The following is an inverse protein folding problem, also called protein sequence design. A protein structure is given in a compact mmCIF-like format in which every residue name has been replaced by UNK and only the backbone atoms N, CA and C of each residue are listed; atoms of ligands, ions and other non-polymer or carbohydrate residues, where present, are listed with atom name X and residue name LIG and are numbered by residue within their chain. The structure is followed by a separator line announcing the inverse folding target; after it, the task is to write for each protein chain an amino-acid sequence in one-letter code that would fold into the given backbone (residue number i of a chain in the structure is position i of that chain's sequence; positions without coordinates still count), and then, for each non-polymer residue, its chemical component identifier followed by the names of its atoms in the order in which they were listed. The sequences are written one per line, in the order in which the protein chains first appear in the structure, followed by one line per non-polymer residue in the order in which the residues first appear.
data_IF_329786701469
#
_entry.id   IF_329786701469
#
_cell.length_a   1.000
_cell.length_b   1.000
_cell.length_c   1.000
_cell.angle_alpha   90.00
_cell.angle_beta   90.00
_cell.angle_gamma   90.00
#
_symmetry.space_group_name_H-M   'P 1'
#
loop_
_entity.id
_entity.type
_entity.pdbx_description
1 polymer ?
#
# COMPACT_ATOMS: atom_id res chain seq x y z
N UNK A 1 9.89 65.53 40.72
CA UNK A 1 11.12 64.63 40.21
C UNK A 1 11.25 64.04 38.93
N UNK A 2 10.89 62.42 39.15
CA UNK A 2 11.15 62.14 37.65
C UNK A 2 10.61 62.67 36.20
N UNK A 3 9.70 63.24 36.29
CA UNK A 3 9.42 63.76 35.09
C UNK A 3 9.77 65.30 34.63
N UNK A 4 10.42 65.89 35.99
CA UNK A 4 10.94 66.88 35.91
C UNK A 4 12.41 67.00 35.42
N UNK A 5 13.29 65.59 35.50
CA UNK A 5 14.50 65.17 35.42
C UNK A 5 14.74 64.50 33.77
N UNK A 6 13.08 63.86 33.57
CA UNK A 6 13.36 63.83 31.97
C UNK A 6 12.85 64.86 31.25
N UNK A 7 11.96 65.77 31.43
CA UNK A 7 11.97 67.32 30.57
C UNK A 7 13.75 68.39 31.19
N UNK A 8 13.88 68.50 31.41
CA UNK A 8 15.40 68.75 32.03
C UNK A 8 16.65 68.61 31.17
N UNK A 9 16.51 67.10 30.93
CA UNK A 9 17.50 65.89 30.15
C UNK A 9 17.00 66.19 28.58
N UNK A 10 15.65 66.01 28.16
CA UNK A 10 15.16 66.64 27.26
C UNK A 10 15.01 68.17 26.59
N UNK A 11 15.48 68.70 27.09
CA UNK A 11 15.94 70.49 26.99
C UNK A 11 17.41 70.88 26.68
N UNK A 12 17.94 69.66 27.52
CA UNK A 12 19.80 69.82 27.51
C UNK A 12 19.54 69.30 26.01
N UNK A 13 19.11 68.08 25.47
CA UNK A 13 19.63 67.47 24.57
C UNK A 13 19.34 68.05 23.13
N UNK A 14 17.76 68.65 22.71
CA UNK A 14 17.10 69.42 22.62
C UNK A 14 18.33 70.48 21.81
N UNK A 15 18.72 71.43 23.20
CA UNK A 15 19.25 72.59 22.66
C UNK A 15 20.62 72.45 22.10
N UNK A 16 21.28 71.41 22.38
CA UNK A 16 22.35 70.26 22.04
C UNK A 16 22.69 70.02 20.71
N UNK A 17 21.49 69.18 20.38
CA UNK A 17 21.35 68.68 18.72
C UNK A 17 21.51 69.95 17.39
N UNK A 18 20.86 71.22 17.89
CA UNK A 18 20.10 71.76 16.64
C UNK A 18 18.95 71.66 16.75
N UNK A 19 18.20 71.37 17.56
CA UNK A 19 16.65 70.45 17.36
C UNK A 19 15.64 71.61 17.21
N UNK A 20 14.79 71.29 16.04
CA UNK A 20 13.79 72.06 15.91
C UNK A 20 12.97 73.20 17.11
N UNK A 21 12.82 74.00 17.09
CA UNK A 21 12.25 75.40 17.56
C UNK A 21 11.06 74.98 18.77
N UNK A 22 10.33 73.91 17.53
CA UNK A 22 9.07 73.65 18.33
C UNK A 22 8.89 72.43 19.12
N UNK A 23 10.10 72.13 19.37
CA UNK A 23 10.05 71.04 20.34
C UNK A 23 10.65 71.26 21.27
N UNK A 24 11.81 72.29 21.46
CA UNK A 24 12.45 72.68 22.94
C UNK A 24 11.18 74.09 23.18
N UNK A 25 9.83 73.99 22.13
CA UNK A 25 8.97 75.39 22.78
C UNK A 25 8.03 74.05 23.61
N UNK A 26 7.84 73.14 22.93
CA UNK A 26 7.19 72.37 24.10
C UNK A 26 7.47 71.96 25.13
N UNK A 27 8.80 71.40 25.33
CA UNK A 27 9.29 70.26 26.30
C UNK A 27 9.36 71.72 27.72
N UNK A 28 9.57 72.99 27.24
CA UNK A 28 9.47 74.54 27.93
C UNK A 28 8.28 74.38 28.57
N UNK A 29 7.00 74.58 27.76
CA UNK A 29 5.92 74.66 28.42
C UNK A 29 5.51 74.22 29.37
N UNK A 30 5.85 72.26 29.02
CA UNK A 30 5.44 71.64 30.01
C UNK A 30 6.21 71.41 30.50
N UNK A 31 7.77 71.71 30.99
CA UNK A 31 8.29 71.99 32.14
C UNK A 31 7.70 72.86 33.07
N UNK A 32 7.37 74.11 32.61
CA UNK A 32 6.41 75.36 33.10
C UNK A 32 5.18 74.83 33.80
N UNK A 33 4.09 74.10 33.03
CA UNK A 33 3.29 73.91 33.88
C UNK A 33 3.70 72.74 34.71
N UNK A 34 4.92 71.91 34.58
CA UNK A 34 4.81 71.01 35.55
C UNK A 34 4.90 71.47 37.04
N UNK A 35 5.87 72.87 36.92
CA UNK A 35 6.51 73.86 38.08
C UNK A 35 4.67 74.55 38.50
N UNK A 36 4.09 74.87 37.65
CA UNK A 36 2.42 75.32 38.30
C UNK A 36 1.98 74.12 39.59
N UNK A 37 2.02 72.96 39.07
CA UNK A 37 1.23 72.02 39.20
C UNK A 37 1.94 71.81 40.34
N UNK A 38 2.91 71.75 40.62
CA UNK A 38 4.02 71.61 42.08
C UNK A 38 3.87 72.45 43.03
N UNK A 39 2.84 73.85 42.81
CA UNK A 39 3.06 74.54 43.60
C UNK A 39 4.42 75.46 43.42
N UNK A 40 5.31 75.41 42.88
CA UNK A 40 6.58 76.18 42.25
C UNK A 40 6.39 77.20 41.10
N UNK A 41 5.37 77.83 41.03
CA UNK A 41 4.98 79.09 39.79
C UNK A 41 5.85 79.87 39.68
N UNK A 42 7.01 80.54 40.87
CA UNK A 42 8.19 81.46 40.32
C UNK A 42 9.17 80.62 39.28
N UNK A 43 9.54 79.05 39.70
CA UNK A 43 10.42 78.33 38.70
C UNK A 43 9.88 78.08 37.47
N UNK A 44 8.49 78.55 36.75
CA UNK A 44 7.78 78.14 35.73
C UNK A 44 7.91 79.30 34.16
N UNK A 45 8.32 80.80 34.92
CA UNK A 45 7.83 81.79 34.31
C UNK A 45 8.95 81.70 33.05
N UNK A 46 10.36 81.90 33.82
CA UNK A 46 11.48 81.64 32.60
C UNK A 46 11.03 80.95 31.37
N UNK A 47 10.93 79.86 31.69
CA UNK A 47 10.51 78.68 31.02
C UNK A 47 9.49 78.26 29.97
N UNK A 48 8.60 79.36 30.59
CA UNK A 48 7.09 79.65 29.51
C UNK A 48 7.37 80.66 28.86
N UNK A 49 7.97 81.97 29.09
CA UNK A 49 8.79 83.03 28.08
C UNK A 49 9.73 82.58 27.23
N UNK A 50 10.50 81.97 27.68
CA UNK A 50 11.36 81.19 26.73
C UNK A 50 10.60 80.60 25.57
N UNK A 51 9.69 79.56 25.69
CA UNK A 51 8.59 78.81 24.87
C UNK A 51 8.30 79.70 23.97
N UNK A 52 7.21 80.34 24.78
CA UNK A 52 6.76 81.45 23.93
C UNK A 52 7.48 82.59 23.28
N UNK A 53 8.86 82.88 23.24
CA UNK A 53 9.38 83.75 22.17
C UNK A 53 10.20 82.60 20.95
N UNK A 54 10.43 81.50 21.60
CA UNK A 54 10.52 80.49 20.41
C UNK A 54 9.27 80.02 19.47
N UNK A 55 8.49 79.92 19.95
CA UNK A 55 6.95 79.90 19.76
C UNK A 55 6.41 80.73 18.54
N UNK A 56 7.06 82.00 18.78
CA UNK A 56 6.49 83.46 18.28
C UNK A 56 7.55 83.62 17.24
N UNK A 57 8.90 83.18 17.01
CA UNK A 57 10.46 83.26 16.25
C UNK A 57 9.89 82.60 15.08
N UNK A 58 8.90 81.24 15.20
CA UNK A 58 8.80 79.71 14.54
C UNK A 58 7.22 80.29 13.69
N UNK A 59 6.92 81.48 13.96
CA UNK A 59 5.68 81.42 13.53
C UNK A 59 4.65 80.54 13.86
N UNK A 60 4.78 79.88 15.07
CA UNK A 60 3.80 78.33 15.75
C UNK A 60 2.56 79.17 16.32
N UNK A 61 1.78 79.67 15.56
CA UNK A 61 0.05 80.45 16.27
C UNK A 61 -0.35 79.01 16.97
N UNK A 62 -0.38 77.82 16.88
CA UNK A 62 -0.82 76.90 17.55
C UNK A 62 0.04 77.33 19.23
N UNK A 63 1.01 76.96 18.64
CA UNK A 63 1.74 76.68 20.52
C UNK A 63 1.99 78.32 20.66
N UNK A 64 1.89 79.18 20.35
CA UNK A 64 1.33 80.81 20.92
C UNK A 64 -0.07 80.60 21.79
N UNK A 65 -1.14 80.11 21.34
CA UNK A 65 -2.10 79.86 21.61
C UNK A 65 -2.07 78.98 23.00
N UNK A 66 -1.39 78.23 23.03
CA UNK A 66 -0.99 77.41 23.80
C UNK A 66 -0.44 77.87 25.09
N UNK A 67 0.89 78.70 24.73
CA UNK A 67 1.58 79.43 26.09
C UNK A 67 0.66 80.46 26.03
N UNK A 68 -0.01 81.46 25.81
CA UNK A 68 -1.09 81.90 26.04
C UNK A 68 -2.18 81.35 27.53
N UNK A 69 -2.20 80.16 27.05
CA UNK A 69 -3.35 79.68 27.88
C UNK A 69 -1.88 79.38 29.32
N UNK A 70 -1.07 78.44 29.12
CA UNK A 70 -0.08 78.20 30.51
C UNK A 70 0.42 79.21 31.10
N UNK A 71 0.57 80.59 30.91
CA UNK A 71 1.01 81.85 30.95
C UNK A 71 -0.49 82.64 32.30
N UNK A 72 -1.04 82.36 31.24
CA UNK A 72 -2.48 82.83 31.99
C UNK A 72 -2.66 82.02 33.21
N UNK A 73 -2.30 80.26 33.14
CA UNK A 73 -2.60 79.27 34.18
C UNK A 73 -1.22 80.07 35.36
N UNK A 74 -0.22 80.39 35.04
CA UNK A 74 0.70 80.55 35.72
C UNK A 74 0.42 82.49 36.42
N UNK A 75 -0.17 83.31 35.65
CA UNK A 75 -0.93 83.91 36.16
C UNK A 75 -2.00 84.16 37.44
N UNK A 76 -2.84 83.39 37.08
CA UNK A 76 -3.61 82.97 38.53
C UNK A 76 -2.97 82.39 39.67
N UNK A 77 -1.90 81.43 39.17
CA UNK A 77 -1.30 80.78 40.54
C UNK A 77 -0.67 81.84 41.19
N UNK A 78 -0.34 82.83 40.64
CA UNK A 78 -0.02 84.34 41.28
C UNK A 78 -0.73 85.31 42.04
N UNK A 79 -2.26 84.89 41.43
CA UNK A 79 -3.11 85.89 42.26
C UNK A 79 -3.07 87.05 41.32
N UNK A 80 -2.68 87.32 39.84
CA UNK A 80 -2.84 88.07 39.06
C UNK A 80 -3.94 87.92 37.67
N UNK A 81 -5.11 87.57 38.98
CA UNK A 81 -6.17 87.50 37.76
C UNK A 81 -6.61 88.85 36.75
N UNK A 82 -6.33 89.62 36.40
CA UNK A 82 -5.83 90.58 35.04
C UNK A 82 -5.44 90.28 34.01
N UNK A 83 -4.31 89.85 34.33
CA UNK A 83 -3.37 89.49 33.25
C UNK A 83 -3.51 88.30 32.54
N UNK A 84 -3.95 87.30 33.97
CA UNK A 84 -4.62 86.12 33.26
C UNK A 84 -5.25 85.74 32.35
N UNK A 85 -6.55 86.93 32.47
CA UNK A 85 -7.49 87.15 31.26
C UNK A 85 -7.52 87.55 30.31
N UNK A 86 -6.20 88.62 30.11
CA UNK A 86 -5.66 88.67 29.13
C UNK A 86 -4.81 88.06 28.02
N UNK A 87 -4.37 86.99 29.10
CA UNK A 87 -3.36 86.05 28.03
C UNK A 87 -4.52 84.81 27.61
N UNK A 88 -5.24 84.24 28.17
CA UNK A 88 -6.41 83.90 27.97
C UNK A 88 -7.72 84.29 27.00
N UNK A 89 -7.62 85.76 26.86
CA UNK A 89 -8.73 86.11 25.76
C UNK A 89 -7.29 86.04 24.22
N UNK A 90 -6.10 86.64 24.52
CA UNK A 90 -5.25 86.29 23.63
C UNK A 90 -4.81 84.74 22.84
N UNK A 91 -5.33 83.86 23.75
CA UNK A 91 -5.01 82.48 23.98
C UNK A 91 -6.47 81.70 22.75
N UNK A 92 -7.74 82.38 23.59
CA UNK A 92 -8.96 82.35 22.72
C UNK A 92 -8.90 82.42 21.10
N UNK A 93 -8.35 84.32 20.56
CA UNK A 93 -8.31 84.84 19.59
C UNK A 93 -7.55 84.40 18.85
N UNK A 94 -6.11 83.32 19.20
CA UNK A 94 -5.38 82.58 18.32
C UNK A 94 -5.74 81.26 18.07
N UNK A 95 -6.56 80.66 18.87
CA UNK A 95 -7.42 79.26 18.96
C UNK A 95 -8.34 79.41 17.91
N UNK A 96 -9.40 80.98 17.94
CA UNK A 96 -10.39 80.92 16.77
C UNK A 96 -9.59 81.10 15.15
N UNK A 97 -8.34 81.70 15.04
CA UNK A 97 -7.57 82.13 14.09
C UNK A 97 -7.03 80.81 13.51
N UNK A 98 -6.93 79.61 14.02
CA UNK A 98 -6.27 78.77 13.27
C UNK A 98 -7.38 77.33 13.44
N UNK A 99 -8.22 78.10 14.19
CA UNK A 99 -9.78 77.21 13.63
C UNK A 99 -9.14 76.19 14.75
N UNK A 100 -8.78 75.65 15.71
CA UNK A 100 -7.58 74.84 16.73
C UNK A 100 -9.20 75.01 18.14
N UNK A 101 -9.99 73.72 17.52
CA UNK A 101 -11.25 73.54 18.57
C UNK A 101 -11.11 73.38 19.90
N UNK A 102 -9.93 71.90 20.20
CA UNK A 102 -9.36 71.24 21.27
C UNK A 102 -8.68 72.73 22.34
N UNK A 103 -8.22 73.64 20.98
CA UNK A 103 -7.09 74.68 22.60
C UNK A 103 -8.40 75.73 22.58
N UNK A 104 -9.58 76.29 21.39
CA UNK A 104 -10.78 76.98 21.92
C UNK A 104 -11.33 76.27 23.01
N UNK A 105 -11.59 75.37 23.10
CA UNK A 105 -12.28 74.38 24.43
C UNK A 105 -11.56 74.64 25.97
N UNK A 106 -9.97 74.66 25.88
CA UNK A 106 -9.31 74.85 27.16
C UNK A 106 -9.43 76.18 27.92
N UNK A 107 -9.04 76.83 26.29
CA UNK A 107 -9.17 78.64 26.79
C UNK A 107 -10.00 79.16 27.17
N UNK A 108 -11.34 78.48 26.73
CA UNK A 108 -13.08 78.73 27.06
C UNK A 108 -13.25 78.93 28.18
N UNK A 109 -12.79 77.58 28.82
CA UNK A 109 -12.87 77.18 30.27
C UNK A 109 -12.89 77.57 31.52
N UNK A 110 -11.45 77.87 30.82
CA UNK A 110 -10.31 78.88 32.01
C UNK A 110 -10.99 80.25 31.75
N UNK A 111 -11.30 80.52 30.60
CA UNK A 111 -11.92 82.20 31.11
C UNK A 111 -13.18 82.29 31.69
N UNK A 112 -14.36 81.12 31.45
CA UNK A 112 -15.38 80.84 32.16
C UNK A 112 -14.79 80.63 33.75
N UNK A 113 -13.89 80.24 34.16
CA UNK A 113 -13.31 80.11 35.36
C UNK A 113 -13.43 81.21 36.25
N UNK A 114 -12.33 82.35 35.38
CA UNK A 114 -11.69 83.26 35.62
C UNK A 114 -12.86 84.34 35.83
N UNK A 115 -13.97 84.75 34.75
CA UNK A 115 -14.90 85.50 35.03
C UNK A 115 -16.27 85.11 36.28
N UNK A 116 -16.41 83.79 36.45
CA UNK A 116 -16.71 83.21 37.64
C UNK A 116 -16.29 83.75 38.86
N UNK A 117 -14.80 83.50 38.80
CA UNK A 117 -14.00 84.07 40.34
C UNK A 117 -14.49 85.47 40.26
N UNK A 118 -14.60 86.27 39.23
CA UNK A 118 -14.30 87.58 39.52
C UNK A 118 -15.90 88.51 39.39
N UNK A 119 -16.52 87.18 39.87
CA UNK A 119 -18.18 87.58 40.22
C UNK A 119 -19.05 88.27 38.48
N UNK A 120 -18.22 88.45 37.07
CA UNK A 120 -18.90 88.65 36.07
C UNK A 120 -19.56 87.47 35.59
N UNK A 121 -20.58 87.56 35.65
CA UNK A 121 -21.56 86.53 35.10
C UNK A 121 -21.92 86.91 33.97
N UNK A 122 -22.08 87.57 33.21
CA UNK A 122 -22.02 87.58 31.73
C UNK A 122 -21.39 87.57 30.88
N UNK A 123 -20.01 87.40 30.98
CA UNK A 123 -18.29 87.29 30.55
C UNK A 123 -18.33 85.65 31.10
N UNK A 124 -18.99 85.04 32.32
CA UNK A 124 -18.85 84.00 32.62
C UNK A 124 -19.57 82.66 31.92
N UNK A 125 -21.11 83.04 31.72
CA UNK A 125 -21.94 82.18 30.89
C UNK A 125 -21.21 82.32 29.21
N UNK A 126 -21.06 83.68 28.80
CA UNK A 126 -20.30 83.70 27.30
C UNK A 126 -19.72 82.86 26.98
N UNK A 127 -18.48 82.84 27.98
CA UNK A 127 -17.62 81.57 27.60
C UNK A 127 -17.50 80.00 28.14
N UNK A 128 -18.76 79.87 28.73
CA UNK A 128 -19.39 78.48 29.47
C UNK A 128 -20.04 78.07 27.72
N UNK A 129 -21.16 78.89 27.20
CA UNK A 129 -21.31 78.74 26.00
C UNK A 129 -21.00 77.97 24.57
N UNK A 130 -19.67 78.46 24.78
CA UNK A 130 -18.67 79.20 23.29
C UNK A 130 -18.03 77.51 23.81
N UNK A 131 -17.66 77.29 25.15
CA UNK A 131 -16.77 75.76 25.50
C UNK A 131 -18.23 74.44 25.17
N UNK A 132 -19.29 74.80 25.51
CA UNK A 132 -20.19 73.74 25.57
C UNK A 132 -20.51 72.99 23.97
N UNK A 133 -20.46 74.27 23.30
CA UNK A 133 -20.79 74.42 21.88
C UNK A 133 -19.77 73.32 20.87
N UNK A 134 -18.44 73.86 21.74
CA UNK A 134 -17.60 73.37 20.60
C UNK A 134 -17.32 71.66 21.17
N UNK A 135 -17.15 71.93 22.47
CA UNK A 135 -16.96 70.54 23.28
C UNK A 135 -18.05 69.52 22.63
N UNK A 136 -19.33 69.61 22.35
CA UNK A 136 -20.17 68.83 21.98
C UNK A 136 -19.55 68.43 20.60
N UNK A 137 -19.26 69.27 19.70
CA UNK A 137 -19.05 69.07 18.55
C UNK A 137 -18.06 67.86 18.54
N UNK A 138 -17.03 68.05 19.21
CA UNK A 138 -15.18 67.63 19.17
C UNK A 138 -16.30 66.05 19.92
N UNK A 139 -17.04 65.82 20.73
CA UNK A 139 -17.51 64.12 21.03
C UNK A 139 -18.45 63.95 20.07
N UNK A 140 -18.99 64.44 19.65
CA UNK A 140 -19.81 63.62 18.14
C UNK A 140 -18.59 63.61 17.13
N UNK A 141 -17.61 64.14 16.97
CA UNK A 141 -16.88 64.09 15.82
C UNK A 141 -16.01 62.59 16.66
N UNK A 142 -15.28 62.66 17.78
CA UNK A 142 -14.77 61.78 18.34
C UNK A 142 -15.50 60.28 18.60
N UNK A 143 -17.07 60.35 18.63
CA UNK A 143 -17.99 59.19 18.75
C UNK A 143 -17.93 58.44 17.14
N UNK A 144 -17.93 59.84 16.45
CA UNK A 144 -18.03 59.11 14.70
C UNK A 144 -16.45 58.59 14.23
N UNK A 145 -15.62 59.10 14.65
CA UNK A 145 -13.97 58.47 14.16
C UNK A 145 -13.91 57.13 15.01
N UNK A 146 -14.86 56.82 16.78
CA UNK A 146 -14.29 55.43 16.99
C UNK A 146 -15.22 54.60 16.46
N UNK A 147 -16.83 54.90 15.85
CA UNK A 147 -17.71 53.96 15.49
C UNK A 147 -16.55 53.57 13.94
N UNK A 148 -16.43 54.19 13.35
CA UNK A 148 -15.77 54.31 12.19
C UNK A 148 -14.30 53.32 12.29
N UNK A 149 -13.69 53.37 13.30
CA UNK A 149 -12.73 52.52 13.37
C UNK A 149 -13.30 51.48 14.00
N UNK A 150 -14.07 50.91 14.66
CA UNK A 150 -14.70 49.68 15.30
C UNK A 150 -15.25 49.17 14.03
N UNK A 151 -16.21 49.74 13.24
CA UNK A 151 -16.26 49.19 11.37
C UNK A 151 -14.84 48.51 10.57
N UNK A 152 -14.03 49.29 10.48
CA UNK A 152 -12.69 48.89 9.84
C UNK A 152 -12.24 47.59 10.74
N UNK A 153 -12.25 47.45 12.14
CA UNK A 153 -11.54 46.72 13.09
C UNK A 153 -12.24 45.35 12.44
N UNK A 154 -13.68 45.49 12.75
CA UNK A 154 -14.94 44.36 12.30
C UNK A 154 -14.65 44.18 11.28
N UNK A 155 -14.69 44.39 9.96
CA UNK A 155 -14.86 44.23 8.58
C UNK A 155 -13.00 42.80 8.78
N UNK A 156 -12.21 43.95 9.31
CA UNK A 156 -10.85 43.15 9.01
C UNK A 156 -10.41 42.11 9.73
N UNK A 157 -11.42 42.02 10.66
CA UNK A 157 -11.37 40.75 11.92
C UNK A 157 -12.55 39.91 10.90
N UNK A 158 -13.41 40.09 10.58
CA UNK A 158 -14.15 38.88 9.76
C UNK A 158 -13.26 38.75 8.10
N UNK A 159 -12.84 39.21 7.72
CA UNK A 159 -11.73 38.92 6.71
C UNK A 159 -10.32 38.33 6.71
N UNK A 160 -10.43 38.36 7.73
CA UNK A 160 -8.93 37.37 8.50
C UNK A 160 -9.78 35.96 8.75
N UNK A 161 -10.60 35.70 9.88
CA UNK A 161 -11.42 35.04 9.59
C UNK A 161 -11.91 34.05 8.26
N UNK A 162 -12.25 34.55 7.35
CA UNK A 162 -12.51 34.20 5.81
C UNK A 162 -11.26 33.66 5.65
N UNK A 163 -10.24 34.15 5.46
CA UNK A 163 -8.86 33.90 5.19
C UNK A 163 -8.43 32.35 5.49
N UNK A 164 -8.54 32.46 7.29
CA UNK A 164 -8.10 31.46 8.19
C UNK A 164 -8.56 30.47 7.61
N UNK A 165 -10.13 30.54 7.17
CA UNK A 165 -11.19 28.79 7.05
C UNK A 165 -10.69 28.78 5.58
N UNK A 166 -10.51 29.65 4.66
CA UNK A 166 -9.65 29.11 3.66
C UNK A 166 -8.98 27.76 3.33
N UNK A 167 -8.07 29.01 4.06
CA UNK A 167 -6.34 28.61 4.25
C UNK A 167 -6.79 26.97 4.82
N UNK A 168 -7.55 26.83 5.80
CA UNK A 168 -7.94 25.31 6.41
C UNK A 168 -8.68 24.55 5.53
N UNK A 169 -9.66 25.03 4.74
CA UNK A 169 -9.78 23.84 3.58
C UNK A 169 -9.06 23.91 2.67
N UNK A 170 -8.08 24.89 2.56
CA UNK A 170 -6.71 24.27 1.36
C UNK A 170 -5.96 23.08 2.11
N UNK A 171 -5.59 23.52 3.11
CA UNK A 171 -4.85 22.14 4.27
C UNK A 171 -5.68 20.84 3.51
N UNK A 172 -7.12 20.98 4.28
CA UNK A 172 -7.76 19.48 4.44
C UNK A 172 -8.16 19.27 3.05
N UNK A 173 -8.18 19.85 1.76
CA UNK A 173 -8.16 19.53 0.30
C UNK A 173 -6.89 18.68 0.24
N UNK A 174 -5.39 18.99 0.26
CA UNK A 174 -4.32 18.63 0.11
C UNK A 174 -4.00 17.59 0.66
N UNK A 175 -4.36 16.89 2.37
CA UNK A 175 -4.60 15.91 2.70
C UNK A 175 -5.81 15.14 2.16
N UNK A 176 -6.40 15.37 1.69
CA UNK A 176 -7.30 14.29 1.27
C UNK A 176 -7.09 13.92 -0.14
N UNK A 177 -5.98 14.64 -0.93
CA UNK A 177 -5.43 14.42 -2.42
C UNK A 177 -4.49 13.46 -1.75
N UNK A 178 -3.47 13.95 -0.84
CA UNK A 178 -2.52 12.92 -0.32
C UNK A 178 -3.21 11.92 -0.12
N UNK A 179 -3.53 11.42 0.60
CA UNK A 179 -4.58 10.23 1.12
C UNK A 179 -5.04 8.92 -0.28
N UNK A 180 -5.89 10.06 -0.84
CA UNK A 180 -6.58 9.47 -2.00
C UNK A 180 -4.94 8.90 -3.11
N UNK A 181 -3.95 9.71 -3.37
CA UNK A 181 -2.72 9.65 -4.07
C UNK A 181 -1.90 7.98 -3.32
N UNK A 182 -1.72 8.10 -1.91
CA UNK A 182 -1.16 6.91 -1.19
C UNK A 182 -2.02 5.35 -1.57
N UNK A 183 -3.34 5.39 -1.42
CA UNK A 183 -4.30 4.89 -1.24
C UNK A 183 -4.51 4.24 -2.47
N UNK A 184 -4.47 5.03 -3.86
CA UNK A 184 -3.94 4.14 -5.51
C UNK A 184 -2.59 3.55 -5.43
N UNK A 185 -1.30 4.36 -4.43
CA UNK A 185 -0.23 3.45 -4.94
C UNK A 185 -0.24 2.23 -4.10
N UNK A 186 -0.66 2.32 -3.19
CA UNK A 186 -1.59 0.99 -2.08
C UNK A 186 -2.25 0.11 -2.84
N UNK A 187 -3.05 0.46 -4.01
CA UNK A 187 -3.94 -0.43 -4.42
C UNK A 187 -3.27 -1.02 -5.58
N UNK A 188 -1.75 -0.43 -6.37
CA UNK A 188 -1.25 -0.98 -7.22
C UNK A 188 -0.18 -1.70 -6.81
N UNK A 189 0.47 -1.73 -5.87
CA UNK A 189 1.39 -2.45 -5.09
C UNK A 189 0.65 -3.47 -4.69
N UNK A 190 -0.70 -3.56 -4.41
CA UNK A 190 -1.15 -5.19 -3.91
C UNK A 190 -1.65 -5.74 -5.15
N UNK A 191 -1.82 -4.88 -6.04
CA UNK A 191 -2.31 -5.75 -7.64
C UNK A 191 -1.27 -5.82 -7.91
N UNK A 192 -0.01 -5.24 -8.44
CA UNK A 192 1.29 -5.74 -8.37
C UNK A 192 1.63 -7.26 -7.73
N UNK A 193 1.85 -7.67 -6.56
CA UNK A 193 2.26 -8.27 -5.98
C UNK A 193 1.23 -9.82 -5.51
N UNK A 194 0.06 -9.48 -5.98
CA UNK A 194 -1.04 -10.74 -6.87
C UNK A 194 -0.57 -11.13 -7.64
N UNK A 195 -0.49 -10.60 -8.68
CA UNK A 195 -0.22 -10.86 -10.35
C UNK A 195 1.31 -11.84 -10.12
N UNK A 196 2.36 -10.81 -9.36
CA UNK A 196 3.84 -12.05 -9.31
C UNK A 196 3.23 -13.07 -8.69
N UNK A 197 2.83 -12.76 -7.11
CA UNK A 197 2.60 -14.56 -6.70
C UNK A 197 1.75 -15.50 -7.69
N UNK A 198 0.82 -14.94 -8.42
CA UNK A 198 0.01 -15.90 -8.92
C UNK A 198 0.99 -16.44 -10.23
N UNK A 199 1.74 -15.38 -10.78
CA UNK A 199 2.44 -15.81 -11.75
C UNK A 199 3.69 -16.95 -11.00
N UNK A 200 4.05 -16.57 -10.08
CA UNK A 200 5.33 -17.83 -9.64
C UNK A 200 4.36 -18.84 -9.27
N UNK A 201 3.37 -18.98 -8.35
CA UNK A 201 2.59 -20.22 -8.37
C UNK A 201 1.85 -20.82 -10.15
N UNK A 202 1.65 -20.69 -11.52
CA UNK A 202 1.23 -20.83 -12.60
C UNK A 202 2.79 -21.68 -13.07
N UNK A 203 3.94 -20.68 -12.83
CA UNK A 203 4.74 -21.20 -12.99
C UNK A 203 5.38 -22.19 -12.34
N UNK A 204 5.48 -22.75 -10.85
CA UNK A 204 6.12 -23.80 -10.03
C UNK A 204 4.92 -24.77 -10.47
N UNK A 205 3.45 -25.03 -10.94
CA UNK A 205 2.83 -25.75 -11.21
C UNK A 205 2.93 -26.29 -12.80
N UNK A 206 3.61 -25.53 -13.33
CA UNK A 206 3.89 -26.01 -15.07
C UNK A 206 5.21 -26.35 -14.68
N UNK A 207 6.06 -26.75 -14.06
CA UNK A 207 7.22 -26.96 -13.49
C UNK A 207 6.89 -28.71 -13.26
N UNK A 208 6.18 -28.70 -12.26
CA UNK A 208 6.00 -29.79 -11.30
C UNK A 208 4.79 -30.43 -12.59
N UNK A 209 3.82 -30.42 -13.08
CA UNK A 209 3.53 -31.19 -14.12
C UNK A 209 4.46 -31.63 -14.86
N UNK A 210 5.60 -31.16 -15.38
CA UNK A 210 6.39 -31.21 -16.60
C UNK A 210 7.59 -32.31 -15.51
N UNK A 211 7.91 -31.84 -14.54
CA UNK A 211 8.60 -32.79 -13.62
C UNK A 211 8.07 -34.57 -13.44
N UNK A 212 6.16 -34.48 -13.18
CA UNK A 212 5.64 -35.70 -13.11
C UNK A 212 5.85 -36.19 -14.11
N UNK A 213 5.10 -35.52 -15.46
CA UNK A 213 5.16 -36.29 -16.54
C UNK A 213 6.63 -37.15 -17.47
N UNK A 214 7.72 -36.14 -16.73
CA UNK A 214 9.54 -36.92 -16.89
C UNK A 214 9.48 -38.28 -16.21
N UNK A 215 8.78 -37.93 -14.72
CA UNK A 215 9.17 -39.00 -13.69
C UNK A 215 8.30 -40.53 -14.23
N UNK A 216 7.19 -39.85 -14.83
CA UNK A 216 6.20 -41.33 -15.52
C UNK A 216 6.59 -41.72 -16.54
N UNK A 217 7.39 -40.86 -17.37
CA UNK A 217 8.29 -41.61 -18.68
C UNK A 217 8.98 -42.93 -18.78
N UNK A 218 10.06 -42.21 -17.31
CA UNK A 218 11.16 -43.17 -16.52
C UNK A 218 11.08 -43.80 -15.74
N UNK A 219 9.23 -44.04 -15.14
CA UNK A 219 9.12 -45.09 -14.65
C UNK A 219 8.66 -46.00 -15.73
N UNK A 220 7.55 -45.75 -16.72
CA UNK A 220 7.38 -46.45 -17.85
C UNK A 220 8.33 -47.18 -18.37
N UNK A 221 9.55 -46.80 -18.91
CA UNK A 221 10.70 -46.94 -19.63
C UNK A 221 11.09 -48.30 -18.60
N UNK A 222 11.36 -47.79 -17.64
CA UNK A 222 11.70 -49.34 -16.65
C UNK A 222 11.01 -50.49 -16.22
N UNK A 223 10.09 -50.02 -16.18
CA UNK A 223 8.73 -51.06 -16.01
C UNK A 223 8.75 -52.27 -17.61
N UNK A 224 9.12 -51.27 -18.64
CA UNK A 224 8.86 -51.89 -19.68
C UNK A 224 10.28 -52.87 -19.91
N UNK A 225 11.12 -52.34 -19.48
CA UNK A 225 12.45 -53.44 -19.50
C UNK A 225 12.60 -54.69 -18.69
N UNK A 226 12.38 -54.34 -17.31
CA UNK A 226 11.58 -55.47 -16.15
C UNK A 226 10.77 -56.54 -16.85
N UNK A 227 9.61 -56.02 -17.70
CA UNK A 227 9.09 -56.91 -18.34
C UNK A 227 9.66 -57.61 -19.73
N UNK A 228 10.25 -56.41 -20.36
CA UNK A 228 11.30 -57.56 -21.18
C UNK A 228 12.54 -58.92 -20.68
N UNK A 229 12.55 -58.49 -19.40
CA UNK A 229 13.65 -59.50 -19.08
C UNK A 229 13.03 -60.51 -18.47
N UNK A 230 11.36 -60.47 -17.92
CA UNK A 230 10.56 -60.89 -17.41
C UNK A 230 10.09 -62.14 -18.80
N UNK A 231 9.81 -61.76 -19.77
CA UNK A 231 9.61 -62.63 -20.88
C UNK A 231 10.58 -63.06 -21.12
N UNK A 232 11.73 -63.04 -21.10
CA UNK A 232 13.13 -63.51 -21.58
C UNK A 232 13.11 -64.72 -20.84
N UNK A 233 13.47 -64.73 -19.35
CA UNK A 233 13.61 -65.56 -18.45
C UNK A 233 12.59 -66.66 -18.29
N UNK A 234 11.34 -66.50 -18.56
CA UNK A 234 10.07 -66.76 -19.09
C UNK A 234 10.34 -68.30 -20.16
N UNK A 235 10.25 -67.27 -21.39
CA UNK A 235 10.86 -68.27 -22.55
C UNK A 235 12.27 -68.54 -22.36
N UNK A 236 13.21 -68.45 -22.02
CA UNK A 236 14.05 -69.21 -21.49
C UNK A 236 14.13 -70.90 -20.56
N UNK A 237 13.53 -70.71 -19.48
CA UNK A 237 12.86 -71.86 -18.95
C UNK A 237 11.89 -72.34 -19.66
N UNK A 238 11.09 -72.06 -20.31
CA UNK A 238 10.09 -73.14 -20.95
C UNK A 238 11.11 -73.77 -22.01
N UNK A 239 12.01 -73.32 -23.02
CA UNK A 239 12.70 -73.85 -23.70
C UNK A 239 13.34 -74.88 -23.25
N UNK A 240 14.39 -74.33 -22.23
CA UNK A 240 15.12 -75.57 -21.51
C UNK A 240 14.14 -76.62 -21.00
N UNK A 241 13.10 -76.50 -20.45
CA UNK A 241 12.31 -77.81 -20.22
C UNK A 241 12.04 -78.37 -21.70
N UNK A 242 11.61 -77.91 -22.37
CA UNK A 242 11.54 -78.56 -24.44
C UNK A 242 12.42 -79.08 -24.46
N UNK A 243 13.77 -78.71 -24.34
CA UNK A 243 15.00 -79.75 -24.71
C UNK A 243 14.96 -80.66 -23.92
N UNK A 244 14.85 -80.84 -22.58
CA UNK A 244 15.20 -81.85 -21.46
C UNK A 244 13.92 -82.84 -21.97
N UNK A 245 13.21 -82.51 -22.21
CA UNK A 245 11.60 -83.54 -22.50
C UNK A 245 12.25 -84.30 -23.81
N UNK A 246 12.63 -83.55 -24.88
CA UNK A 246 12.73 -83.57 -26.27
C UNK A 246 14.11 -85.02 -26.11
N UNK A 247 15.63 -84.85 -25.16
CA UNK A 247 16.31 -85.50 -24.60
C UNK A 247 15.78 -87.01 -24.15
N UNK A 248 14.59 -86.96 -23.37
CA UNK A 248 14.18 -88.06 -22.83
C UNK A 248 13.36 -89.06 -24.11
N UNK A 249 12.64 -88.40 -24.73
CA UNK A 249 12.12 -88.99 -25.79
C UNK A 249 13.02 -89.37 -26.59
N UNK A 250 13.95 -88.51 -26.56
CA UNK A 250 14.81 -89.86 -27.70
C UNK A 250 15.74 -91.10 -27.39
N UNK A 251 15.99 -90.75 -25.83
CA UNK A 251 16.43 -91.60 -24.91
C UNK A 251 15.40 -92.95 -24.67
N UNK A 252 14.44 -92.65 -24.84
CA UNK A 252 13.08 -93.70 -24.74
C UNK A 252 13.06 -94.32 -26.21
N UNK A 253 12.92 -93.79 -27.35
CA UNK A 253 12.44 -93.84 -28.61
C UNK A 253 14.09 -94.88 -29.03
N UNK A 254 15.52 -95.01 -28.44
CA UNK A 254 16.64 -95.22 -28.70
C UNK A 254 16.49 -96.65 -27.91
N UNK A 255 16.43 -96.55 -26.98
CA UNK A 255 15.69 -98.32 -26.01
C UNK A 255 14.93 -98.61 -26.09
N UNK A 256 13.79 -98.61 -26.97
CA UNK A 256 12.74 -99.10 -27.35
C UNK A 256 13.08 -99.79 -29.17
N UNK A 257 14.10 -98.92 -29.67
CA UNK A 257 14.38 -99.88 -31.02
C UNK A 257 15.57 -100.59 -30.34
N UNK A 258 16.42 -100.87 -29.66
CA UNK A 258 17.25 -101.73 -29.18
C UNK A 258 16.20 -103.10 -28.12
N UNK A 259 15.67 -102.81 -27.88
CA UNK A 259 14.51 -103.61 -27.41
C UNK A 259 14.17 -104.69 -28.31
N UNK A 260 13.80 -104.07 -29.66
CA UNK A 260 13.30 -104.79 -30.95
C UNK A 260 14.12 -105.69 -31.11
N UNK A 261 15.67 -105.52 -31.02
CA UNK A 261 16.64 -106.70 -31.39
C UNK A 261 17.31 -106.93 -30.50
N UNK A 262 17.13 -107.24 -29.45
CA UNK A 262 17.73 -108.12 -28.31
C UNK A 262 17.13 -109.73 -28.29
N UNK A 263 17.89 -110.71 -27.81
CA UNK A 263 17.13 -112.05 -27.12
C UNK A 263 17.93 -112.26 -26.16
N UNK A 264 17.25 -112.58 -25.15
CA UNK A 264 17.43 -112.70 -23.68
C UNK A 264 17.14 -111.71 -22.65
N UNK A 265 17.12 -112.28 -21.03
CA UNK A 265 15.75 -111.91 -19.99
C UNK A 265 15.86 -110.78 -19.40
N UNK A 266 16.71 -109.78 -20.34
CA UNK A 266 16.64 -108.13 -19.13
C UNK A 266 15.55 -107.33 -19.44
N UNK A 267 14.46 -107.67 -20.51
CA UNK A 267 13.56 -106.80 -20.89
C UNK A 267 12.80 -106.36 -19.63
N UNK A 268 12.56 -106.82 -18.82
CA UNK A 268 11.42 -106.31 -17.49
C UNK A 268 12.35 -105.19 -16.82
N UNK A 269 13.70 -104.88 -16.67
CA UNK A 269 14.23 -103.76 -16.19
C UNK A 269 14.39 -102.79 -17.51
N UNK A 270 14.68 -103.05 -18.99
CA UNK A 270 14.25 -102.14 -19.90
C UNK A 270 13.51 -101.42 -19.69
N UNK A 271 12.12 -101.98 -19.52
CA UNK A 271 11.04 -101.80 -19.59
C UNK A 271 10.75 -101.02 -18.48
N UNK A 272 11.18 -101.62 -17.07
CA UNK A 272 10.98 -100.51 -16.00
C UNK A 272 11.47 -99.10 -15.95
N UNK A 273 12.76 -99.39 -16.64
CA UNK A 273 13.84 -97.91 -16.71
C UNK A 273 12.96 -97.02 -18.02
N UNK A 274 12.41 -97.48 -18.84
CA UNK A 274 11.87 -97.24 -19.82
C UNK A 274 10.21 -96.73 -19.06
N UNK A 275 9.14 -97.06 -18.36
CA UNK A 275 8.38 -96.52 -17.70
C UNK A 275 8.79 -96.07 -16.56
N UNK A 276 9.91 -95.77 -16.01
CA UNK A 276 10.07 -94.69 -15.12
C UNK A 276 10.97 -93.40 -15.61
N UNK A 277 11.44 -93.29 -16.64
CA UNK A 277 11.76 -92.10 -17.82
C UNK A 277 10.19 -91.64 -18.39
N UNK A 278 9.24 -92.71 -18.63
CA UNK A 278 8.02 -92.34 -19.25
C UNK A 278 7.64 -91.37 -17.74
N UNK A 279 7.52 -92.59 -16.69
CA UNK A 279 6.91 -91.51 -15.12
C UNK A 279 7.59 -90.28 -15.15
N UNK A 280 8.87 -90.01 -15.30
CA UNK A 280 9.43 -88.87 -14.97
C UNK A 280 8.78 -87.41 -16.10
N UNK A 281 8.20 -88.38 -17.15
CA UNK A 281 6.99 -87.52 -18.21
C UNK A 281 6.00 -87.06 -17.96
N UNK A 282 5.45 -87.92 -16.48
CA UNK A 282 4.05 -87.43 -16.00
C UNK A 282 3.33 -86.20 -15.59
N UNK A 283 2.64 -85.38 -16.02
CA UNK A 283 1.82 -84.46 -15.43
C UNK A 283 1.63 -82.98 -15.30
N UNK A 284 3.35 -83.02 -14.58
CA UNK A 284 3.51 -81.54 -13.87
C UNK A 284 3.90 -80.26 -14.88
N UNK A 285 4.33 -80.86 -16.23
CA UNK A 285 5.00 -79.78 -16.90
C UNK A 285 3.78 -78.52 -17.18
N UNK A 286 2.46 -79.50 -17.82
CA UNK A 286 1.69 -78.33 -18.50
C UNK A 286 1.25 -77.49 -17.06
N UNK A 287 1.10 -77.74 -15.97
CA UNK A 287 0.53 -77.11 -14.37
C UNK A 287 1.70 -75.70 -14.56
N UNK A 288 2.76 -76.17 -14.08
CA UNK A 288 3.92 -75.08 -14.22
C UNK A 288 4.02 -74.06 -15.67
N UNK A 289 3.87 -74.51 -17.00
CA UNK A 289 3.49 -73.93 -17.63
C UNK A 289 2.47 -73.18 -17.61
N UNK A 290 1.18 -73.84 -17.02
CA UNK A 290 -0.12 -72.70 -17.24
C UNK A 290 -0.26 -71.69 -15.81
N UNK A 291 0.87 -72.18 -14.86
CA UNK A 291 0.67 -71.23 -13.83
C UNK A 291 1.74 -69.87 -14.16
N UNK A 292 2.83 -70.51 -15.04
CA UNK A 292 3.38 -69.09 -15.25
C UNK A 292 3.36 -68.07 -16.49
N UNK A 293 2.44 -69.05 -17.64
CA UNK A 293 1.59 -68.48 -18.51
C UNK A 293 1.07 -67.40 -18.23
N UNK A 294 -0.31 -67.78 -17.04
CA UNK A 294 -0.74 -67.19 -16.54
C UNK A 294 -0.40 -65.65 -15.74
N UNK A 295 0.81 -65.47 -15.23
CA UNK A 295 1.55 -65.00 -14.41
C UNK A 295 2.13 -63.71 -15.63
N UNK A 296 2.48 -64.19 -16.93
CA UNK A 296 2.78 -63.10 -17.78
C UNK A 296 1.84 -62.50 -18.62
N UNK A 297 0.89 -63.48 -18.83
CA UNK A 297 -0.58 -63.47 -19.63
C UNK A 297 -1.49 -63.34 -18.88
N UNK A 298 -1.62 -62.29 -18.60
CA UNK A 298 -2.75 -61.81 -17.23
C UNK A 298 -4.25 -62.18 -18.19
N UNK A 299 -5.31 -62.31 -17.64
CA UNK A 299 -6.67 -62.66 -18.30
C UNK A 299 -6.59 -62.93 -20.16
N UNK A 300 -5.71 -64.33 -20.78
CA UNK A 300 -5.48 -64.51 -21.76
C UNK A 300 -6.74 -65.66 -21.66
N UNK A 301 -6.64 -66.02 -20.59
CA UNK A 301 -7.64 -67.82 -20.60
C UNK A 301 -8.87 -66.99 -20.56
N UNK A 302 -9.06 -65.87 -19.79
CA UNK A 302 -10.69 -65.41 -19.67
C UNK A 302 -10.90 -64.53 -20.58
N UNK A 303 -10.45 -63.80 -21.50
CA UNK A 303 -10.48 -63.69 -23.07
C UNK A 303 -10.85 -64.79 -24.08
N UNK A 304 -9.99 -65.73 -24.47
CA UNK A 304 -10.36 -67.06 -24.46
C UNK A 304 -11.69 -67.54 -24.62
N UNK A 305 -11.63 -67.56 -22.82
CA UNK A 305 -13.50 -68.43 -22.55
C UNK A 305 -14.38 -67.69 -23.48
N UNK A 306 -14.05 -65.82 -23.18
CA UNK A 306 -15.06 -64.84 -23.41
C UNK A 306 -15.60 -65.41 -25.39
N UNK A 307 -14.40 -65.43 -25.90
CA UNK A 307 -14.07 -66.25 -27.29
C UNK A 307 -15.21 -67.46 -28.00
N UNK A 308 -15.00 -68.37 -27.03
CA UNK A 308 -15.80 -69.61 -27.33
C UNK A 308 -15.14 -70.53 -25.79
N UNK A 309 -16.19 -70.56 -25.24
CA UNK A 309 -16.68 -71.58 -23.73
C UNK A 309 -16.28 -73.07 -24.09
N UNK A 310 -16.98 -73.48 -25.55
CA UNK A 310 -16.65 -74.68 -26.09
C UNK A 310 -15.50 -75.39 -25.96
N UNK A 311 -14.11 -74.08 -25.88
CA UNK A 311 -12.67 -74.81 -26.23
C UNK A 311 -12.57 -75.77 -25.04
N UNK A 312 -12.54 -77.26 -25.35
CA UNK A 312 -12.05 -78.28 -24.47
C UNK A 312 -10.09 -77.80 -23.92
N UNK A 313 -10.27 -78.44 -22.64
CA UNK A 313 -8.56 -78.25 -22.28
C UNK A 313 -7.08 -77.96 -23.22
N UNK A 314 -7.48 -79.02 -23.95
CA UNK A 314 -6.37 -79.54 -24.89
C UNK A 314 -6.36 -78.56 -25.82
N UNK A 315 -7.59 -77.69 -26.84
CA UNK A 315 -7.55 -76.61 -27.34
C UNK A 315 -7.12 -75.43 -26.85
N UNK A 316 -7.36 -75.15 -25.33
CA UNK A 316 -7.14 -74.41 -24.57
C UNK A 316 -5.26 -74.08 -24.68
N UNK A 317 -4.84 -75.09 -24.67
CA UNK A 317 -3.36 -75.69 -24.13
C UNK A 317 -2.67 -75.32 -25.98
N UNK A 318 -3.23 -75.24 -26.66
CA UNK A 318 -3.11 -75.43 -28.03
C UNK A 318 -3.05 -73.65 -28.70
N UNK A 319 -3.83 -73.12 -27.84
CA UNK A 319 -3.69 -71.72 -27.90
C UNK A 319 -2.66 -70.71 -27.42
N UNK A 320 -2.11 -71.60 -26.00
CA UNK A 320 -1.66 -70.66 -25.46
C UNK A 320 0.03 -71.13 -26.00
N UNK A 321 0.35 -72.15 -26.61
CA UNK A 321 1.51 -72.66 -27.09
C UNK A 321 1.91 -71.83 -28.68
N UNK A 322 0.38 -71.26 -29.25
CA UNK A 322 0.33 -70.73 -29.98
C UNK A 322 0.41 -69.14 -30.42
N UNK A 323 -0.04 -68.61 -29.45
CA UNK A 323 0.07 -67.25 -28.36
C UNK A 323 1.64 -66.79 -27.96
N UNK A 324 2.92 -67.97 -27.66
CA UNK A 324 4.16 -67.41 -27.67
C UNK A 324 4.95 -68.12 -29.15
N UNK A 325 4.12 -67.91 -30.14
CA UNK A 325 4.18 -68.19 -31.30
C UNK A 325 5.54 -69.56 -31.94
N UNK A 326 4.61 -70.66 -30.82
CA UNK A 326 5.46 -72.11 -31.25
C UNK A 326 5.10 -72.80 -32.65
N UNK A 327 5.67 -73.28 -32.95
CA UNK A 327 5.64 -74.25 -34.52
C UNK A 327 4.92 -75.27 -34.26
N UNK A 328 4.85 -75.96 -34.95
CA UNK A 328 3.70 -77.54 -34.97
C UNK A 328 4.75 -78.31 -34.36
N UNK A 329 5.97 -78.27 -34.69
CA UNK A 329 7.26 -79.53 -34.14
C UNK A 329 7.88 -79.49 -32.91
N UNK A 330 7.68 -77.74 -32.69
CA UNK A 330 7.88 -77.35 -31.09
C UNK A 330 6.77 -78.05 -30.16
N UNK A 331 5.70 -78.07 -30.50
CA UNK A 331 4.16 -78.45 -29.85
C UNK A 331 4.37 -79.70 -29.91
N UNK A 332 4.52 -80.48 -30.78
CA UNK A 332 4.77 -81.57 -30.88
C UNK A 332 5.39 -82.56 -29.91
N UNK A 333 6.65 -82.10 -30.23
CA UNK A 333 7.93 -82.08 -28.44
C UNK A 333 7.69 -81.82 -27.46
N UNK A 334 6.07 -81.05 -27.27
CA UNK A 334 6.25 -80.53 -25.11
C UNK A 334 4.62 -81.98 -25.63
N UNK A 335 4.12 -82.20 -26.50
CA UNK A 335 2.68 -82.91 -26.00
C UNK A 335 3.20 -84.13 -26.31
N UNK A 336 4.07 -84.78 -27.16
CA UNK A 336 4.31 -86.21 -27.52
C UNK A 336 3.30 -86.59 -28.40
N UNK A 337 2.82 -85.76 -29.16
CA UNK A 337 2.03 -86.07 -30.44
C UNK A 337 2.44 -85.65 -31.72
N UNK A 338 2.13 -87.07 -32.44
CA UNK A 338 3.09 -86.47 -33.90
C UNK A 338 2.60 -85.01 -34.67
N UNK A 339 4.00 -84.20 -35.24
CA UNK A 339 3.68 -83.22 -36.11
C UNK A 339 2.32 -82.76 -37.09
N UNK A 340 1.78 -83.81 -37.34
CA UNK A 340 1.10 -84.01 -38.14
C UNK A 340 -0.33 -83.70 -37.12
N UNK A 341 -0.22 -84.14 -36.43
CA UNK A 341 -1.53 -84.33 -35.04
C UNK A 341 -1.89 -82.96 -35.04
N UNK A 342 -0.99 -82.18 -34.78
CA UNK A 342 -0.74 -80.63 -34.20
C UNK A 342 -1.34 -80.12 -34.98
N UNK A 343 -1.08 -80.37 -36.87
CA UNK A 343 -1.20 -79.76 -37.03
C UNK A 343 -3.23 -79.35 -38.09
N UNK A 344 -3.31 -81.08 -37.67
CA UNK A 344 -4.90 -80.96 -37.89
C UNK A 344 -5.37 -80.23 -36.45
N UNK A 345 -4.78 -80.45 -35.63
CA UNK A 345 -5.57 -80.13 -34.31
C UNK A 345 -5.78 -78.07 -34.57
N UNK A 346 -4.52 -77.50 -34.85
CA UNK A 346 -4.01 -76.15 -35.39
C UNK A 346 -5.33 -75.69 -36.25
N UNK A 347 -5.52 -76.32 -37.74
CA UNK A 347 -6.84 -76.47 -38.38
C UNK A 347 -7.96 -76.37 -37.90
N UNK A 348 -8.10 -77.43 -37.46
CA UNK A 348 -9.52 -77.85 -36.38
C UNK A 348 -9.84 -76.04 -35.45
N UNK A 349 -8.96 -76.33 -34.85
CA UNK A 349 -9.02 -74.79 -33.68
C UNK A 349 -9.18 -73.67 -34.80
N UNK A 350 -8.66 -73.62 -35.95
CA UNK A 350 -8.92 -72.13 -36.80
C UNK A 350 -10.39 -72.20 -37.13
N UNK A 351 -10.86 -73.38 -37.81
CA UNK A 351 -12.53 -73.57 -38.00
C UNK A 351 -13.29 -72.99 -36.57
N UNK A 352 -12.89 -73.84 -35.80
CA UNK A 352 -13.74 -73.44 -34.29
C UNK A 352 -13.65 -71.97 -33.79
N UNK A 353 -12.57 -70.95 -34.28
CA UNK A 353 -12.27 -69.54 -34.03
C UNK A 353 -12.69 -68.98 -35.05
N UNK A 354 -13.68 -69.78 -36.28
CA UNK A 354 -14.37 -68.98 -37.01
C UNK A 354 -13.28 -67.99 -38.42
N UNK A 355 -11.82 -68.32 -38.20
CA UNK A 355 -11.12 -67.99 -38.87
C UNK A 355 -10.77 -68.82 -40.37
N UNK A 356 -11.70 -69.27 -41.22
CA UNK A 356 -11.61 -70.32 -41.88
C UNK A 356 -11.44 -69.16 -43.53
N UNK A 357 -12.02 -68.00 -43.21
CA UNK A 357 -12.30 -67.21 -44.21
C UNK A 357 -11.09 -65.88 -44.28
N UNK A 358 -10.71 -65.94 -43.23
CA UNK A 358 -10.08 -64.51 -42.73
C UNK A 358 -8.72 -64.53 -43.35
N UNK A 359 -8.27 -63.27 -43.78
CA UNK A 359 -6.99 -62.90 -43.84
C UNK A 359 -5.88 -63.07 -42.88
N UNK A 360 -6.05 -63.05 -41.43
CA UNK A 360 -5.17 -63.48 -40.24
C UNK A 360 -5.28 -64.43 -39.75
N UNK A 361 -3.82 -64.60 -39.77
CA UNK A 361 -3.53 -65.91 -39.43
C UNK A 361 -3.30 -66.27 -38.17
N UNK A 362 -3.87 -67.80 -37.92
CA UNK A 362 -3.71 -68.30 -36.41
C UNK A 362 -3.39 -67.87 -35.23
N UNK A 363 -2.06 -67.56 -35.17
CA UNK A 363 -1.16 -67.42 -34.32
C UNK A 363 -0.91 -65.54 -34.24
N UNK A 364 -1.52 -64.64 -35.32
CA UNK A 364 -1.68 -63.18 -34.98
C UNK A 364 -3.12 -63.26 -34.51
N UNK A 365 -4.13 -64.09 -34.83
CA UNK A 365 -4.79 -63.77 -33.80
C UNK A 365 -4.38 -64.00 -32.08
N UNK A 366 -4.21 -64.98 -32.46
CA UNK A 366 -3.75 -65.34 -31.04
C UNK A 366 -3.24 -64.76 -30.07
N UNK A 367 -2.12 -63.94 -30.86
CA UNK A 367 -1.44 -63.01 -30.46
C UNK A 367 -1.76 -61.92 -30.43
N UNK A 368 -3.20 -61.01 -30.98
CA UNK A 368 -3.65 -60.31 -30.40
C UNK A 368 -4.61 -60.23 -28.71
N UNK A 369 -4.85 -61.17 -28.59
CA UNK A 369 -5.68 -61.27 -27.62
C UNK A 369 -4.81 -61.44 -25.95
#
# INVERSE_FOLDING_TARGET
DLAENYYQKGILLARQGGSDPEILGILLNNLGTLFIEQGYPEKSYEYLIESFRLRQSSNDLVGMGQSHRTLAEYYMAINDEHTAIQHLNEGYRLALQVGNMSLLTEVAIKLFEAYQRQGNADSALKYYIAYADVNEKLNREAAANTLTQFEITSKYEESRQLMRLEQQRKEQRYLFVGLTLLLILAIISLLYFLSHSRNKRLRLEAENIQLNAQKMELEKDSLEKELEIKKKELTTNVMYQIQKNELIYEIVQKLQKQMATAQRPDQRWLLQTIRDLERTHDTSVWQEFEVRFEQVHNDFYQKLNEIDASLTPNERRLCAFLKLNMSSKEISLITGQSPRTIDVARTRLRKKLNLTNSDTGLVEYLAAL
#
